data_IF_861157681791
#
_entry.id   IF_861157681791
#
_cell.length_a   1.000
_cell.length_b   1.000
_cell.length_c   1.000
_cell.angle_alpha   90.00
_cell.angle_beta   90.00
_cell.angle_gamma   90.00
#
_symmetry.space_group_name_H-M   'P 1'
#
loop_
_entity.id
_entity.type
_entity.pdbx_description
1 polymer ?
#
# COMPACT_ATOMS: atom_id res chain seq x y z
N UNK A 1 2.07 3.77 -13.51
CA UNK A 1 2.56 2.69 -12.54
C UNK A 1 2.79 1.57 -13.37
N UNK A 2 3.18 0.54 -12.88
CA UNK A 2 3.54 -0.67 -13.52
C UNK A 2 2.22 -1.72 -13.34
N UNK A 3 1.47 -2.60 -13.46
CA UNK A 3 0.18 -3.35 -12.68
C UNK A 3 1.52 -4.87 -13.67
N UNK A 4 1.30 -5.81 -11.89
CA UNK A 4 1.93 -6.83 -12.00
C UNK A 4 0.81 -7.78 -11.89
N UNK A 5 0.46 -8.57 -12.92
CA UNK A 5 -0.29 -9.57 -12.72
C UNK A 5 0.20 -10.85 -12.00
N UNK A 6 -0.95 -11.32 -11.08
CA UNK A 6 -0.31 -12.50 -10.42
C UNK A 6 -0.89 -13.42 -10.93
N UNK A 7 -1.15 -14.99 -11.14
CA UNK A 7 -1.59 -15.91 -11.43
C UNK A 7 -1.89 -16.53 -10.10
N UNK A 8 -2.57 -16.67 -9.68
CA UNK A 8 -2.81 -17.57 -8.00
C UNK A 8 -2.85 -19.02 -8.53
N UNK A 9 -2.55 -19.84 -7.19
CA UNK A 9 -2.35 -21.73 -7.85
C UNK A 9 -4.45 -21.99 -7.64
N UNK A 10 -5.69 -21.06 -7.93
CA UNK A 10 -6.69 -21.40 -8.09
C UNK A 10 -7.19 -20.72 -9.42
N UNK A 11 -5.79 -20.42 -10.39
CA UNK A 11 -6.05 -19.85 -11.95
C UNK A 11 -6.83 -18.31 -12.35
N UNK A 12 -6.80 -17.61 -10.55
CA UNK A 12 -7.53 -16.29 -10.86
C UNK A 12 -6.24 -15.20 -11.01
N UNK A 13 -6.06 -14.54 -11.37
CA UNK A 13 -5.58 -13.66 -11.93
C UNK A 13 -6.13 -12.07 -11.07
N UNK A 14 -4.96 -11.84 -10.26
CA UNK A 14 -5.03 -10.78 -9.45
C UNK A 14 -4.28 -9.74 -9.87
N UNK A 15 -4.61 -8.54 -10.03
CA UNK A 15 -3.72 -7.24 -10.33
C UNK A 15 -2.95 -6.31 -9.40
N UNK A 16 -1.68 -6.61 -8.91
CA UNK A 16 -1.28 -5.74 -7.78
C UNK A 16 -0.60 -4.41 -8.81
N UNK A 17 -0.58 -3.61 -7.96
CA UNK A 17 -0.02 -2.12 -7.79
C UNK A 17 1.29 -2.77 -7.65
N UNK A 18 2.92 -2.79 -8.70
CA UNK A 18 4.00 -2.36 -8.30
C UNK A 18 4.38 -1.30 -7.34
N UNK A 19 5.26 -1.77 -6.46
CA UNK A 19 5.45 -0.65 -5.94
C UNK A 19 6.77 0.60 -6.15
N UNK A 20 6.78 2.05 -6.39
CA UNK A 20 7.45 2.83 -7.33
C UNK A 20 9.12 2.96 -6.66
N UNK A 21 9.90 3.23 -7.33
CA UNK A 21 10.97 3.37 -7.35
C UNK A 21 11.15 4.49 -6.23
N UNK A 22 10.17 5.15 -5.89
CA UNK A 22 9.93 6.36 -4.85
C UNK A 22 10.09 5.75 -3.50
N UNK A 23 8.70 4.80 -3.76
CA UNK A 23 8.59 3.90 -2.47
C UNK A 23 9.67 2.87 -2.15
N UNK A 24 10.26 1.95 -2.85
CA UNK A 24 11.57 1.91 -2.52
C UNK A 24 12.33 2.58 -1.91
N UNK A 25 12.85 3.83 -2.23
CA UNK A 25 13.75 4.36 -1.86
C UNK A 25 13.49 5.03 -0.54
N UNK A 26 12.21 5.43 -0.12
CA UNK A 26 11.45 6.17 0.75
C UNK A 26 11.83 5.04 2.05
N UNK A 27 11.37 3.86 2.08
CA UNK A 27 11.16 2.43 2.32
C UNK A 27 13.04 2.29 3.24
N UNK A 28 14.02 2.61 2.27
CA UNK A 28 15.65 2.29 2.54
C UNK A 28 15.99 3.41 3.54
N UNK A 29 15.31 4.83 2.93
CA UNK A 29 15.76 5.63 4.06
C UNK A 29 15.40 6.14 5.78
N UNK A 30 14.47 5.69 5.44
CA UNK A 30 13.52 5.06 7.07
C UNK A 30 14.37 3.77 7.20
N UNK A 31 14.53 2.69 6.99
CA UNK A 31 15.55 1.95 6.97
C UNK A 31 16.51 2.20 7.95
N UNK A 32 17.32 3.28 6.86
CA UNK A 32 18.52 3.39 6.95
C UNK A 32 19.15 4.72 8.47
N UNK A 33 17.97 5.11 8.65
CA UNK A 33 17.91 6.01 9.64
C UNK A 33 17.48 4.96 11.29
N UNK A 34 16.81 4.25 10.97
CA UNK A 34 16.55 3.28 11.91
C UNK A 34 18.06 2.62 12.53
N UNK A 35 19.03 2.52 11.31
CA UNK A 35 20.52 1.52 11.12
C UNK A 35 21.04 2.52 11.80
N UNK A 36 21.41 4.15 11.28
CA UNK A 36 22.34 4.82 11.72
C UNK A 36 21.75 5.28 13.48
N UNK A 37 20.29 5.30 13.97
CA UNK A 37 20.37 5.52 15.12
C UNK A 37 20.86 4.25 16.13
N UNK A 38 20.48 3.37 15.39
CA UNK A 38 21.20 2.53 16.62
C UNK A 38 22.80 2.34 16.59
N UNK A 39 23.78 2.65 15.71
CA UNK A 39 24.97 2.88 15.64
C UNK A 39 25.43 3.86 16.37
N UNK A 40 24.41 5.20 16.45
CA UNK A 40 24.31 6.03 17.18
C UNK A 40 24.36 5.39 19.33
N UNK A 41 23.30 5.29 19.17
CA UNK A 41 23.43 4.55 20.30
C UNK A 41 24.19 3.85 20.86
N UNK A 42 24.60 2.74 20.43
CA UNK A 42 25.94 1.92 20.53
C UNK A 42 27.01 3.02 20.99
N UNK A 43 27.28 3.80 19.72
CA UNK A 43 28.68 4.76 20.26
C UNK A 43 28.51 5.35 21.30
N UNK A 44 27.04 5.83 21.71
CA UNK A 44 26.79 6.97 22.73
C UNK A 44 26.79 5.77 24.30
N UNK A 45 26.43 4.85 24.54
CA UNK A 45 26.79 3.96 25.38
C UNK A 45 27.63 3.19 25.37
N UNK A 46 28.63 2.88 24.72
CA UNK A 46 29.96 1.85 24.95
C UNK A 46 31.08 3.17 25.11
N UNK A 47 31.22 3.79 24.27
CA UNK A 47 32.22 5.33 24.33
C UNK A 47 31.96 6.38 25.60
N UNK A 48 31.12 6.55 25.57
CA UNK A 48 30.82 7.64 26.28
C UNK A 48 30.29 6.85 28.06
N UNK A 49 29.14 6.09 27.97
CA UNK A 49 28.82 5.36 28.84
C UNK A 49 29.88 4.55 29.73
N UNK A 50 30.94 3.32 28.70
CA UNK A 50 30.95 2.30 29.43
C UNK A 50 32.26 3.22 29.55
N UNK A 51 33.38 3.90 28.61
CA UNK A 51 34.61 4.26 28.81
C UNK A 51 35.27 3.13 28.04
N UNK A 52 34.60 2.46 26.88
CA UNK A 52 35.31 1.59 26.45
C UNK A 52 36.51 2.03 25.29
N UNK A 53 36.55 3.30 25.05
CA UNK A 53 37.73 3.56 24.94
C UNK A 53 39.18 3.51 25.25
N UNK A 54 38.92 3.62 26.77
CA UNK A 54 40.22 2.79 27.34
C UNK A 54 40.53 1.41 27.37
N UNK A 55 39.52 0.76 26.98
CA UNK A 55 39.38 -1.16 27.00
C UNK A 55 40.10 -0.81 25.41
N UNK A 56 39.98 -0.33 24.23
CA UNK A 56 40.33 -0.43 23.37
C UNK A 56 41.49 0.12 22.65
N UNK A 57 42.39 0.50 23.95
CA UNK A 57 43.68 1.02 23.67
C UNK A 57 44.59 0.00 24.70
N UNK A 58 43.79 -1.24 25.36
CA UNK A 58 44.67 -2.43 25.49
C UNK A 58 43.95 -3.41 24.83
N UNK A 59 44.01 -3.14 23.87
CA UNK A 59 42.95 -4.69 23.09
C UNK A 59 44.07 -4.32 21.83
N UNK A 60 44.22 -6.07 21.48
CA UNK A 60 45.03 -6.32 20.30
C UNK A 60 44.04 -5.64 19.02
N UNK A 61 43.98 -5.80 17.77
CA UNK A 61 43.73 -5.33 16.57
C UNK A 61 42.43 -6.20 16.24
N UNK A 62 42.63 -7.75 16.90
CA UNK A 62 41.86 -8.72 16.21
C UNK A 62 40.76 -8.79 16.97
N UNK A 63 40.82 -8.59 18.74
CA UNK A 63 40.12 -7.94 19.65
C UNK A 63 38.96 -6.99 19.03
N UNK A 64 39.87 -5.94 18.48
CA UNK A 64 38.88 -4.92 18.39
C UNK A 64 37.86 -4.88 17.36
N UNK A 65 38.64 -5.33 16.26
CA UNK A 65 37.99 -6.15 15.33
C UNK A 65 36.51 -6.98 15.20
N UNK A 66 36.72 -7.86 16.17
CA UNK A 66 35.75 -8.97 16.52
C UNK A 66 34.76 -8.20 17.43
N UNK A 67 35.19 -7.38 18.27
CA UNK A 67 34.14 -6.33 18.93
C UNK A 67 32.96 -5.81 17.96
N UNK A 68 33.75 -5.38 17.36
CA UNK A 68 33.16 -4.20 15.51
C UNK A 68 32.28 -4.96 14.71
N UNK A 69 32.45 -6.33 14.63
CA UNK A 69 32.09 -7.11 13.80
C UNK A 69 30.69 -8.00 14.44
N UNK A 70 30.56 -7.95 15.76
CA UNK A 70 29.98 -8.32 17.01
C UNK A 70 28.43 -6.99 16.44
N UNK A 71 29.12 -6.04 16.77
CA UNK A 71 27.92 -4.52 16.94
C UNK A 71 27.17 -4.69 15.19
N UNK A 72 27.84 -5.13 14.66
CA UNK A 72 27.71 -4.83 13.07
C UNK A 72 26.51 -5.90 12.81
N UNK A 73 26.46 -7.40 13.43
CA UNK A 73 25.61 -8.30 12.73
C UNK A 73 24.25 -7.95 12.99
N UNK A 74 24.00 -7.62 13.68
CA UNK A 74 22.34 -7.06 14.04
C UNK A 74 22.01 -5.96 12.85
N UNK A 75 22.61 -5.38 12.30
CA UNK A 75 22.58 -4.15 11.15
C UNK A 75 22.56 -4.73 10.03
N UNK A 76 23.23 -5.84 9.78
CA UNK A 76 23.54 -7.36 8.90
C UNK A 76 21.95 -7.69 8.43
N UNK A 77 22.02 -8.29 9.71
CA UNK A 77 20.47 -9.57 9.42
C UNK A 77 19.28 -9.02 10.19
N UNK A 78 19.06 -7.32 10.04
CA UNK A 78 17.76 -6.44 10.22
C UNK A 78 16.89 -6.69 9.59
N UNK A 79 17.43 -7.03 8.03
CA UNK A 79 16.62 -6.86 7.14
C UNK A 79 15.73 -8.09 7.05
N UNK A 80 16.62 -9.10 7.30
CA UNK A 80 16.17 -10.40 6.91
C UNK A 80 15.43 -10.95 8.09
N UNK A 81 15.87 -10.67 9.13
CA UNK A 81 15.15 -10.90 10.30
C UNK A 81 13.53 -10.31 10.70
N UNK A 82 13.66 -9.05 9.98
CA UNK A 82 12.03 -8.40 10.08
C UNK A 82 11.57 -8.70 8.75
N UNK A 83 11.61 -9.02 7.53
CA UNK A 83 11.00 -9.39 6.48
C UNK A 83 10.70 -10.63 7.17
N UNK A 84 11.39 -11.75 7.53
CA UNK A 84 11.20 -13.18 8.27
C UNK A 84 10.01 -12.60 9.38
N UNK A 85 9.84 -11.77 10.36
CA UNK A 85 9.09 -11.65 11.17
C UNK A 85 7.42 -10.76 10.78
N UNK A 86 7.75 -10.32 10.21
CA UNK A 86 6.61 -9.18 9.50
C UNK A 86 6.13 -9.83 7.92
N UNK A 87 6.41 -10.80 7.64
CA UNK A 87 5.99 -11.34 6.17
C UNK A 87 6.60 -11.17 5.07
N UNK A 88 7.58 -10.17 4.80
CA UNK A 88 8.46 -9.48 3.93
C UNK A 88 7.90 -7.89 4.21
N UNK A 89 8.12 -7.64 5.07
CA UNK A 89 7.81 -6.13 5.53
C UNK A 89 9.09 -6.04 6.31
N UNK A 90 9.98 -5.03 5.96
CA UNK A 90 10.77 -3.85 7.45
C UNK A 90 10.41 -2.69 7.92
N UNK A 91 10.53 -2.71 8.99
CA UNK A 91 10.05 -1.08 9.36
C UNK A 91 9.65 0.22 8.74
N UNK A 92 10.88 -0.02 7.50
CA UNK A 92 11.13 1.25 6.47
C UNK A 92 9.31 0.79 5.58
N UNK A 93 9.12 -0.69 5.15
CA UNK A 93 8.48 -1.12 4.12
C UNK A 93 7.23 -0.51 4.95
N UNK A 94 6.78 -1.19 5.85
CA UNK A 94 5.30 -0.93 6.87
C UNK A 94 4.95 0.55 6.67
N UNK A 95 6.05 1.35 7.10
CA UNK A 95 5.67 2.64 7.06
C UNK A 95 4.99 3.77 5.52
N UNK A 96 5.87 2.59 4.77
CA UNK A 96 5.70 3.51 3.38
C UNK A 96 4.61 2.39 2.81
N UNK A 97 4.12 1.48 3.62
CA UNK A 97 2.88 0.58 3.08
C UNK A 97 3.24 -0.70 1.90
N UNK A 98 4.14 -1.08 2.13
CA UNK A 98 4.83 -2.25 0.49
C UNK A 98 5.01 -3.45 1.26
N UNK A 99 4.92 -4.05 0.27
CA UNK A 99 5.21 -5.75 1.00
C UNK A 99 5.72 -6.73 -0.33
N UNK A 100 6.57 -7.22 0.43
CA UNK A 100 7.33 -8.57 -0.58
C UNK A 100 6.42 -9.26 -1.13
N UNK A 101 5.98 -10.11 -1.94
CA UNK A 101 5.26 -11.29 -2.20
C UNK A 101 5.60 -12.39 -3.20
N UNK A 102 5.57 -13.26 -3.36
CA UNK A 102 5.89 -14.11 -4.61
C UNK A 102 5.31 -14.10 -5.79
N UNK A 103 5.82 -14.09 -6.67
CA UNK A 103 5.43 -13.78 -8.15
C UNK A 103 3.90 -14.78 -8.60
N UNK A 104 3.71 -15.96 -8.23
CA UNK A 104 3.06 -16.84 -7.68
C UNK A 104 1.79 -16.45 -7.07
N UNK A 105 1.94 -15.39 -6.20
CA UNK A 105 0.81 -14.66 -5.26
C UNK A 105 0.56 -15.51 -3.91
N UNK A 106 1.36 -16.23 -3.82
CA UNK A 106 1.90 -16.82 -2.13
C UNK A 106 2.66 -15.64 -1.53
N UNK A 107 2.52 -15.82 0.10
CA UNK A 107 3.82 -14.71 1.04
C UNK A 107 4.82 -15.43 0.54
N UNK A 108 6.26 -14.67 0.66
CA UNK A 108 7.35 -15.06 0.16
C UNK A 108 7.62 -15.92 1.62
N UNK A 109 8.95 -16.64 1.62
CA UNK A 109 9.39 -17.91 2.70
C UNK A 109 10.46 -17.30 2.81
N UNK A 110 11.02 -17.55 4.14
CA UNK A 110 12.51 -17.61 4.72
C UNK A 110 13.52 -17.60 3.62
N UNK A 111 13.70 -18.58 2.85
CA UNK A 111 14.56 -18.74 1.57
C UNK A 111 14.19 -17.95 0.85
N UNK A 112 13.52 -17.00 0.30
CA UNK A 112 13.36 -15.48 -0.22
C UNK A 112 13.74 -14.92 -0.16
N UNK A 113 13.46 -14.32 1.06
CA UNK A 113 14.41 -13.30 2.19
C UNK A 113 16.14 -13.72 2.39
N UNK A 114 16.15 -14.99 2.44
CA UNK A 114 17.74 -14.89 2.03
C UNK A 114 18.17 -14.97 0.92
N UNK A 115 18.06 -15.07 -0.22
CA UNK A 115 18.51 -15.03 -1.29
C UNK A 115 18.06 -13.75 -1.77
N UNK A 116 17.44 -12.54 -1.33
CA UNK A 116 16.67 -11.33 -1.16
C UNK A 116 18.00 -10.75 -0.47
N UNK A 117 18.57 -11.05 0.73
CA UNK A 117 19.70 -10.48 1.10
C UNK A 117 20.74 -10.95 1.11
N UNK A 118 21.54 -11.73 0.29
CA UNK A 118 22.25 -12.34 -0.17
C UNK A 118 22.69 -11.48 -1.42
N UNK A 119 21.74 -11.25 -2.11
CA UNK A 119 22.33 -10.72 -3.18
C UNK A 119 22.14 -9.20 -3.03
N UNK A 120 21.96 -8.30 -1.87
CA UNK A 120 21.40 -7.41 -1.12
C UNK A 120 23.16 -7.19 -1.08
N UNK A 121 24.10 -8.05 -0.71
CA UNK A 121 25.36 -7.34 -0.88
C UNK A 121 26.48 -7.09 -1.87
N UNK A 122 25.98 -8.31 -2.82
CA UNK A 122 26.35 -7.57 -4.75
C UNK A 122 25.61 -6.49 -5.00
N UNK A 123 24.72 -6.66 -5.08
CA UNK A 123 23.85 -5.11 -5.15
C UNK A 123 24.36 -3.61 -4.48
N UNK A 124 24.90 -4.05 -3.65
CA UNK A 124 25.51 -2.44 -2.86
C UNK A 124 26.50 -2.72 -3.04
N UNK A 125 27.48 -3.88 -3.44
CA UNK A 125 28.88 -3.61 -3.18
C UNK A 125 29.48 -3.32 -4.58
N UNK A 126 28.42 -3.76 -5.39
CA UNK A 126 28.54 -3.09 -7.18
C UNK A 126 28.09 -2.02 -7.46
N UNK A 127 29.14 -0.88 -7.43
CA UNK A 127 28.51 0.78 -7.71
C UNK A 127 27.47 1.30 -7.07
N UNK A 128 27.47 0.13 -5.85
CA UNK A 128 26.78 1.48 -4.92
C UNK A 128 25.17 1.13 -5.00
N UNK A 129 25.27 0.55 -5.53
CA UNK A 129 23.24 0.36 -5.87
C UNK A 129 22.97 0.59 -6.74
N UNK A 130 23.67 0.93 -7.75
CA UNK A 130 23.32 1.69 -8.85
C UNK A 130 22.65 0.86 -10.05
N UNK A 131 23.19 -0.74 -10.02
CA UNK A 131 22.64 -1.67 -10.38
C UNK A 131 21.16 -2.09 -10.08
N UNK A 132 20.75 -1.93 -8.84
CA UNK A 132 19.90 -2.67 -8.32
C UNK A 132 18.57 -1.38 -8.55
N UNK A 133 19.09 0.15 -8.60
CA UNK A 133 18.36 1.08 -9.37
C UNK A 133 17.72 0.61 -11.27
N UNK A 134 19.39 0.67 -11.80
CA UNK A 134 18.83 -0.11 -13.07
C UNK A 134 17.96 -1.00 -13.48
N UNK A 135 17.97 -2.00 -12.83
CA UNK A 135 17.44 -3.55 -12.71
C UNK A 135 15.87 -2.98 -12.23
N UNK A 136 15.28 -2.20 -11.79
CA UNK A 136 13.95 -1.98 -11.84
C UNK A 136 13.41 -1.18 -11.94
N UNK A 137 14.31 -0.23 -12.72
CA UNK A 137 14.01 0.45 -14.04
C UNK A 137 13.25 0.14 -15.14
N UNK A 138 14.60 -1.30 -15.66
CA UNK A 138 14.63 -1.86 -17.11
C UNK A 138 13.53 -3.06 -16.98
N UNK A 139 13.61 -3.64 -15.66
CA UNK A 139 12.70 -4.72 -15.52
C UNK A 139 10.94 -4.09 -15.22
N UNK A 140 10.27 -5.32 -16.42
CA UNK A 140 9.13 -5.32 -16.86
C UNK A 140 8.12 -5.50 -14.87
N UNK A 141 8.48 -5.91 -14.40
CA UNK A 141 8.13 -5.99 -12.81
C UNK A 141 8.79 -5.03 -12.05
N UNK A 142 9.56 -4.29 -11.71
CA UNK A 142 10.12 -3.60 -10.99
C UNK A 142 11.03 -4.36 -10.19
N UNK A 143 11.74 -5.25 -10.82
CA UNK A 143 11.98 -6.29 -9.98
C UNK A 143 14.11 -5.57 -9.97
N UNK A 144 13.99 -5.96 -8.86
CA UNK A 144 15.47 -6.02 -8.21
C UNK A 144 16.28 -7.26 -9.17
N UNK A 145 17.45 -7.54 -9.32
CA UNK A 145 18.30 -8.62 -9.14
C UNK A 145 18.11 -10.23 -8.09
N UNK A 146 17.91 -9.26 -6.90
CA UNK A 146 17.60 -10.15 -5.90
C UNK A 146 16.21 -10.73 -5.53
N UNK A 147 15.28 -9.77 -6.11
CA UNK A 147 13.95 -10.00 -6.27
C UNK A 147 13.73 -11.04 -8.02
N UNK A 148 14.19 -10.87 -8.52
CA UNK A 148 14.26 -11.74 -9.57
C UNK A 148 15.14 -13.32 -9.00
N UNK A 149 15.93 -13.38 -8.62
CA UNK A 149 16.63 -14.80 -8.23
C UNK A 149 15.37 -15.11 -7.36
N UNK A 150 14.91 -14.49 -6.30
CA UNK A 150 14.43 -15.22 -5.21
C UNK A 150 12.79 -15.01 -6.08
N UNK A 151 12.53 -15.46 -7.24
CA UNK A 151 10.72 -15.20 -7.39
C UNK A 151 10.22 -14.22 -6.65
N UNK A 152 10.08 -12.59 -6.60
CA UNK A 152 9.39 -12.30 -5.51
C UNK A 152 9.22 -11.36 -6.60
N UNK A 153 8.20 -9.95 -6.00
CA UNK A 153 8.34 -8.43 -6.12
C UNK A 153 7.50 -7.76 -4.84
N UNK A 154 7.85 -6.66 -5.29
CA UNK A 154 7.63 -5.55 -4.36
C UNK A 154 5.67 -4.63 -4.76
N UNK A 155 4.90 -5.27 -4.25
CA UNK A 155 4.03 -4.62 -4.31
C UNK A 155 3.22 -3.65 -3.69
N UNK A 156 2.81 -2.28 -3.69
CA UNK A 156 2.08 -1.32 -2.42
C UNK A 156 0.27 -2.08 -2.19
N UNK A 157 0.62 -1.85 -0.95
CA UNK A 157 -0.78 -1.69 -0.07
C UNK A 157 -1.74 -0.78 0.32
N UNK A 158 -0.85 0.37 -0.37
CA UNK A 158 -2.16 1.68 -0.59
C UNK A 158 -3.37 1.55 -1.12
N UNK A 159 -4.44 1.55 -0.42
CA UNK A 159 -5.88 1.32 -1.29
C UNK A 159 -5.90 2.55 -1.39
N UNK A 160 -6.42 3.20 -3.07
CA UNK A 160 -6.98 4.80 -3.46
C UNK A 160 -8.08 4.64 -3.05
N UNK A 161 -8.77 3.33 -2.95
CA UNK A 161 -10.08 3.23 -2.17
C UNK A 161 -10.82 3.92 -1.02
N UNK A 162 -11.05 5.12 -0.81
CA UNK A 162 -11.08 5.60 0.24
C UNK A 162 -12.79 5.65 0.98
N UNK A 163 -13.10 5.04 1.94
CA UNK A 163 -14.54 5.06 2.46
C UNK A 163 -15.79 5.39 2.01
N UNK A 164 -15.64 7.08 1.63
CA UNK A 164 -16.33 7.63 1.26
C UNK A 164 -17.04 7.49 0.04
N UNK A 165 -16.44 6.26 -1.13
CA UNK A 165 -17.49 5.98 -2.01
C UNK A 165 -18.40 4.70 -1.21
N UNK A 166 -18.41 4.50 -0.45
CA UNK A 166 -19.74 3.44 0.31
C UNK A 166 -20.76 4.65 0.06
N UNK A 167 -21.73 3.96 -0.91
CA UNK A 167 -23.35 4.69 -0.67
C UNK A 167 -23.83 5.34 0.43
N UNK A 168 -23.51 4.31 2.03
CA UNK A 168 -23.99 4.90 2.93
C UNK A 168 -23.44 6.24 3.34
N UNK A 169 -24.55 6.99 3.67
CA UNK A 169 -24.87 8.72 4.38
C UNK A 169 -24.98 7.74 5.77
N UNK A 170 -24.45 8.45 7.21
CA UNK A 170 -25.41 8.78 8.51
C UNK A 170 -26.34 9.17 8.28
N UNK A 171 -27.61 8.49 8.14
CA UNK A 171 -29.16 8.82 8.31
C UNK A 171 -29.54 9.21 9.51
N UNK A 172 -30.07 10.28 9.95
CA UNK A 172 -30.72 10.54 11.57
C UNK A 172 -31.94 9.49 11.12
N UNK A 173 -32.27 8.99 12.31
CA UNK A 173 -33.65 7.54 13.09
C UNK A 173 -34.58 7.96 12.43
N UNK A 174 -34.83 9.74 12.24
CA UNK A 174 -36.26 10.56 11.86
C UNK A 174 -36.60 10.70 10.79
N UNK A 175 -35.02 10.08 9.71
CA UNK A 175 -36.03 10.36 7.91
C UNK A 175 -37.31 9.61 7.55
N UNK A 176 -37.90 10.15 7.10
CA UNK A 176 -39.04 9.54 6.20
C UNK A 176 -38.46 9.85 4.51
N UNK A 177 -38.40 8.49 4.16
CA UNK A 177 -38.50 8.18 2.49
C UNK A 177 -39.13 8.84 1.78
N UNK A 178 -38.93 9.36 0.46
CA UNK A 178 -40.05 10.22 -0.55
C UNK A 178 -40.21 9.07 -1.53
N UNK A 179 -39.44 8.18 -2.25
CA UNK A 179 -39.02 7.19 -3.16
C UNK A 179 -39.12 5.95 -2.85
N UNK A 180 -40.20 5.14 -2.12
CA UNK A 180 -39.89 4.00 -2.20
C UNK A 180 -39.56 2.84 -3.38
N UNK A 181 -39.71 3.26 -4.59
CA UNK A 181 -39.28 2.36 -5.64
C UNK A 181 -37.51 2.35 -6.26
N UNK A 182 -36.92 3.20 -4.83
CA UNK A 182 -35.44 2.68 -5.38
C UNK A 182 -34.83 1.80 -4.88
N UNK A 183 -35.52 0.70 -4.36
CA UNK A 183 -35.35 -0.36 -3.84
C UNK A 183 -35.02 -1.22 -5.03
N UNK A 184 -35.03 -1.05 -6.38
CA UNK A 184 -35.69 -1.87 -7.79
C UNK A 184 -33.86 -1.46 -8.31
N UNK A 185 -33.03 -0.31 -7.86
CA UNK A 185 -31.85 -0.37 -8.21
C UNK A 185 -30.99 -1.07 -7.44
N UNK A 186 -29.42 -1.67 -8.09
CA UNK A 186 -29.23 -2.79 -7.46
C UNK A 186 -27.66 -1.37 -6.68
N UNK A 187 -27.10 -1.91 -5.84
CA UNK A 187 -25.57 -1.25 -5.53
C UNK A 187 -24.50 -1.27 -6.53
N UNK A 188 -24.65 -1.83 -7.35
CA UNK A 188 -23.53 -1.17 -8.12
C UNK A 188 -24.41 0.02 -9.31
N UNK A 189 -25.96 0.39 -9.48
CA UNK A 189 -26.51 1.19 -9.93
C UNK A 189 -26.40 2.60 -9.30
N UNK A 190 -26.27 1.94 -7.84
CA UNK A 190 -26.68 3.13 -6.95
C UNK A 190 -25.04 3.64 -6.80
N UNK A 191 -23.52 3.31 -6.52
CA UNK A 191 -22.49 3.42 -6.62
C UNK A 191 -22.24 4.54 -7.94
N UNK A 192 -22.63 4.06 -9.09
CA UNK A 192 -22.81 4.86 -10.88
C UNK A 192 -23.58 6.11 -10.02
N UNK A 193 -25.01 5.86 -9.62
CA UNK A 193 -25.56 6.84 -9.92
C UNK A 193 -24.57 8.16 -8.59
N UNK A 194 -24.49 7.76 -7.47
CA UNK A 194 -23.56 9.07 -6.85
C UNK A 194 -22.48 9.10 -7.40
N UNK A 195 -21.73 8.64 -7.96
CA UNK A 195 -20.05 8.75 -8.39
C UNK A 195 -20.36 9.24 -9.65
N UNK A 196 -21.17 9.60 -10.42
CA UNK A 196 -22.04 10.46 -11.55
C UNK A 196 -22.20 11.68 -11.56
N UNK A 197 -23.04 11.52 -10.45
CA UNK A 197 -23.91 12.95 -9.90
C UNK A 197 -22.42 13.83 -8.97
N UNK A 198 -22.00 13.21 -8.48
CA UNK A 198 -20.70 13.57 -7.82
C UNK A 198 -19.31 14.63 -8.74
N UNK A 199 -19.58 13.66 -9.81
CA UNK A 199 -18.68 14.12 -10.81
C UNK A 199 -18.94 15.66 -11.57
N UNK A 200 -20.95 15.43 -11.94
CA UNK A 200 -21.30 16.62 -12.32
C UNK A 200 -21.63 17.66 -11.76
N UNK A 201 -21.89 17.60 -10.28
CA UNK A 201 -22.09 18.77 -9.55
C UNK A 201 -21.04 19.68 -9.16
N UNK A 202 -19.65 18.65 -9.11
CA UNK A 202 -18.45 19.07 -9.05
C UNK A 202 -17.95 20.31 -10.60
N UNK A 203 -18.66 19.89 -11.47
CA UNK A 203 -18.45 20.47 -12.74
C UNK A 203 -19.03 21.06 -13.05
N UNK A 204 -20.34 21.44 -12.47
CA UNK A 204 -21.66 22.58 -12.85
C UNK A 204 -22.21 21.75 -14.26
N UNK A 205 -21.86 20.30 -14.43
CA UNK A 205 -22.46 19.69 -15.96
C UNK A 205 -24.11 19.31 -15.23
N UNK A 206 -24.89 20.43 -15.69
CA UNK A 206 -26.13 20.04 -16.00
C UNK A 206 -26.64 19.17 -17.05
N UNK A 207 -26.25 18.95 -18.16
CA UNK A 207 -26.81 18.29 -19.34
C UNK A 207 -26.76 16.79 -18.53
N UNK A 208 -25.36 16.50 -18.02
CA UNK A 208 -25.02 14.64 -17.44
C UNK A 208 -26.23 14.52 -16.30
N UNK A 209 -26.50 15.72 -15.57
CA UNK A 209 -27.50 15.74 -14.75
C UNK A 209 -28.67 15.49 -15.13
N UNK A 210 -29.37 15.80 -16.02
CA UNK A 210 -30.52 15.92 -16.33
C UNK A 210 -30.60 14.46 -17.60
N UNK A 211 -29.25 13.92 -17.63
CA UNK A 211 -29.47 12.45 -18.35
C UNK A 211 -29.30 11.63 -17.61
N UNK A 212 -28.75 11.69 -16.39
CA UNK A 212 -29.04 10.78 -15.20
C UNK A 212 -30.60 10.78 -14.72
N UNK A 213 -31.16 11.67 -14.36
CA UNK A 213 -32.33 11.39 -14.19
C UNK A 213 -32.95 11.44 -15.24
N UNK A 214 -33.26 11.25 -16.25
CA UNK A 214 -33.72 10.69 -17.27
C UNK A 214 -33.99 9.37 -17.48
N UNK A 215 -32.82 9.05 -17.25
CA UNK A 215 -32.04 7.39 -17.11
C UNK A 215 -32.84 6.99 -15.65
N UNK A 216 -32.60 7.12 -15.01
CA UNK A 216 -33.28 7.02 -13.47
C UNK A 216 -35.10 6.74 -13.90
N UNK A 217 -35.66 7.49 -13.99
CA UNK A 217 -37.18 7.58 -14.16
C UNK A 217 -37.25 6.75 -15.28
N UNK A 218 -36.78 6.35 -15.89
CA UNK A 218 -37.16 5.38 -17.06
C UNK A 218 -36.54 3.54 -16.94
N UNK A 219 -35.94 3.67 -15.78
CA UNK A 219 -35.33 2.51 -15.36
C UNK A 219 -36.35 2.03 -13.75
N UNK A 220 -36.53 3.15 -12.97
CA UNK A 220 -37.55 3.18 -11.65
C UNK A 220 -38.79 2.88 -11.95
N UNK A 221 -39.55 3.86 -13.18
CA UNK A 221 -40.73 4.73 -13.03
C UNK A 221 -40.97 5.64 -12.12
N UNK A 222 -40.31 5.98 -11.21
CA UNK A 222 -40.11 7.36 -10.71
C UNK A 222 -39.96 8.55 -11.48
N UNK A 223 -40.98 9.36 -10.68
CA UNK A 223 -41.17 10.70 -11.16
C UNK A 223 -40.50 11.48 -10.50
N UNK A 224 -39.77 12.90 -10.77
CA UNK A 224 -39.16 13.95 -10.04
C UNK A 224 -40.36 14.87 -9.61
N UNK A 225 -40.30 14.61 -8.12
CA UNK A 225 -41.70 15.79 -7.54
C UNK A 225 -40.87 17.12 -6.84
N UNK A 226 -39.48 16.86 -6.58
CA UNK A 226 -38.73 17.71 -5.92
C UNK A 226 -38.60 19.21 -6.18
N UNK A 227 -38.67 19.01 -7.73
CA UNK A 227 -39.06 20.69 -8.52
C UNK A 227 -37.85 20.58 -9.08
N UNK A 228 -36.44 20.37 -9.00
CA UNK A 228 -34.97 20.74 -9.15
C UNK A 228 -34.23 19.37 -9.18
N UNK A 229 -33.64 18.98 -10.46
CA UNK A 229 -32.89 17.56 -10.80
C UNK A 229 -31.60 17.53 -9.39
N UNK A 230 -30.95 17.79 -9.03
CA UNK A 230 -30.02 18.18 -7.61
C UNK A 230 -30.89 17.04 -6.98
N UNK A 231 -31.36 18.21 -6.60
CA UNK A 231 -32.56 17.63 -4.96
C UNK A 231 -32.96 16.19 -5.14
N UNK A 232 -33.68 15.85 -6.56
CA UNK A 232 -34.49 14.64 -6.97
C UNK A 232 -33.33 13.40 -6.03
N UNK A 233 -31.98 14.27 -6.97
CA UNK A 233 -31.10 12.78 -6.94
C UNK A 233 -30.58 12.56 -5.76
N UNK A 234 -30.29 13.79 -5.06
CA UNK A 234 -29.94 13.61 -3.56
C UNK A 234 -30.81 13.06 -2.87
N UNK A 235 -32.06 13.00 -2.52
CA UNK A 235 -33.15 11.99 -1.97
C UNK A 235 -33.69 10.90 -2.56
N UNK A 236 -32.76 10.61 -3.61
CA UNK A 236 -32.98 9.28 -4.05
C UNK A 236 -31.51 8.62 -3.90
N UNK A 237 -30.39 8.87 -3.09
CA UNK A 237 -29.36 8.58 -2.42
C UNK A 237 -29.56 8.17 -1.50
N UNK A 238 -30.13 8.90 -0.76
CA UNK A 238 -31.09 8.99 0.99
C UNK A 238 -31.71 7.90 1.05
N UNK A 239 -32.83 7.97 0.38
CA UNK A 239 -33.88 6.78 0.22
C UNK A 239 -33.21 5.56 0.14
N UNK A 240 -32.54 5.30 -0.89
CA UNK A 240 -31.96 4.10 -1.15
C UNK A 240 -31.19 3.31 0.06
N UNK A 241 -30.07 4.13 0.52
CA UNK A 241 -29.47 3.59 2.31
C UNK A 241 -30.08 3.62 2.84
N UNK A 242 -31.65 4.24 3.32
CA UNK A 242 -32.88 4.17 4.49
C UNK A 242 -33.08 2.74 4.09
N UNK A 243 -33.56 2.28 2.79
CA UNK A 243 -34.18 1.14 2.88
C UNK A 243 -32.89 -0.11 2.63
N UNK A 244 -31.71 0.08 2.80
CA UNK A 244 -30.51 -0.87 2.84
C UNK A 244 -29.64 -1.04 4.04
N UNK A 245 -29.97 -0.06 5.00
CA UNK A 245 -29.69 -0.33 6.25
C UNK A 245 -30.12 -1.24 7.23
N UNK A 246 -31.24 -1.25 6.65
CA UNK A 246 -31.94 -2.55 7.70
C UNK A 246 -32.37 -3.75 7.31
N UNK A 247 -31.24 -4.18 5.79
CA UNK A 247 -31.70 -5.06 4.94
C UNK A 247 -30.41 -6.23 5.32
#
# INVERSE_FOLDING_TARGET
MSELSINTTQNVKINFIAASVGERLGSYFIDLLIKISYVIVILLVFFYGLHFDKLFDKLDSWSVMSILLFFYLPIMLYSITLESIFEGQTIGKKLVKIKVVKIDGYQAGFGDYLIRWFFRLIDFTLLYGLVGLIAVVTSKKAQRLGDMAAGTAVITLKNKIDISHTILEEIGDAYVPTYPLVIKLSDNDMRIIKETFQKADAKNDHEMIYKLVAKIESVTGIKNQSGNNNDFLRVILKDYNFYTQNM
#
